data_IF_004872073218
#
_entry.id   IF_004872073218
#
_cell.length_a   1.000
_cell.length_b   1.000
_cell.length_c   1.000
_cell.angle_alpha   90.00
_cell.angle_beta   90.00
_cell.angle_gamma   90.00
#
_symmetry.space_group_name_H-M   'P 1'
#
loop_
_entity.id
_entity.type
_entity.pdbx_description
1 polymer ?
#
# COMPACT_ATOMS: atom_id res chain seq x y z
N UNK A 1 19.36 -3.56 5.02
CA UNK A 1 19.74 -3.11 4.20
C UNK A 1 17.86 -2.66 4.04
N UNK A 2 17.57 -1.70 3.72
CA UNK A 2 16.13 -1.13 3.63
C UNK A 2 15.47 -1.25 1.95
N UNK A 3 14.47 -1.98 1.67
CA UNK A 3 13.81 -2.24 0.82
C UNK A 3 13.26 -0.87 0.12
N UNK A 4 13.25 -0.80 -1.17
CA UNK A 4 12.79 0.58 -1.85
C UNK A 4 11.10 0.38 -1.89
N UNK A 5 10.58 1.49 -1.87
CA UNK A 5 9.08 1.94 -1.97
C UNK A 5 9.27 2.09 -3.66
N UNK A 6 8.18 1.38 -4.04
CA UNK A 6 7.75 0.81 -5.87
C UNK A 6 6.25 1.78 -6.10
N UNK A 7 6.41 3.07 -6.00
CA UNK A 7 5.06 3.39 -6.49
C UNK A 7 4.55 2.90 -7.37
N UNK A 8 3.08 2.35 -7.52
CA UNK A 8 1.89 2.10 -8.84
C UNK A 8 0.94 3.49 -8.57
N UNK A 9 0.70 3.75 -9.76
CA UNK A 9 -0.17 4.35 -10.28
C UNK A 9 -0.16 5.79 -9.65
N UNK A 10 -1.12 6.53 -8.86
CA UNK A 10 -0.98 7.83 -8.70
C UNK A 10 -0.63 7.23 -6.92
N UNK A 11 -0.04 6.63 -6.13
CA UNK A 11 -0.52 6.20 -4.76
C UNK A 11 0.72 7.36 -3.93
N UNK A 12 2.12 7.63 -4.69
CA UNK A 12 2.93 8.75 -4.15
C UNK A 12 2.07 10.06 -4.30
N UNK A 13 1.88 10.45 -5.19
CA UNK A 13 1.05 12.19 -5.59
C UNK A 13 -0.13 11.99 -4.27
N UNK A 14 -1.11 10.47 -4.13
CA UNK A 14 -2.10 10.81 -3.93
C UNK A 14 -1.70 11.01 -1.28
N UNK A 15 -0.24 10.07 -1.57
CA UNK A 15 -0.09 10.39 -0.01
C UNK A 15 0.30 11.66 0.07
N UNK A 16 1.39 12.38 -0.81
CA UNK A 16 1.87 13.60 -0.96
C UNK A 16 1.00 14.42 -0.72
N UNK A 17 -0.60 13.93 -1.20
CA UNK A 17 -1.16 15.36 -1.16
C UNK A 17 -2.52 15.38 0.39
N UNK A 18 -2.35 14.02 1.26
CA UNK A 18 -2.60 14.32 2.52
C UNK A 18 -2.15 14.79 3.66
N UNK A 19 -3.25 14.96 4.21
CA UNK A 19 -2.99 16.70 5.07
C UNK A 19 -1.46 16.17 6.08
N UNK A 20 -0.69 17.34 6.49
CA UNK A 20 0.48 17.06 6.85
C UNK A 20 0.77 15.72 7.66
N UNK A 21 -0.02 16.24 9.26
CA UNK A 21 0.28 14.79 9.87
C UNK A 21 -0.43 13.72 9.28
N UNK A 22 -1.55 12.69 8.30
CA UNK A 22 -1.31 12.10 7.91
C UNK A 22 -0.26 11.41 6.99
N UNK A 23 0.46 12.20 6.33
CA UNK A 23 1.54 12.46 5.41
C UNK A 23 2.81 11.95 6.04
N UNK A 24 2.95 12.44 7.33
CA UNK A 24 4.11 12.12 8.46
C UNK A 24 3.47 10.75 8.71
N UNK A 25 2.66 10.22 9.31
CA UNK A 25 2.02 9.00 9.66
C UNK A 25 2.72 8.26 9.00
N UNK A 26 1.93 8.59 7.54
CA UNK A 26 2.28 7.45 6.48
C UNK A 26 3.45 6.63 5.93
N UNK A 27 4.44 8.13 6.09
CA UNK A 27 6.13 8.09 5.81
C UNK A 27 6.56 7.54 6.95
N UNK A 28 6.38 7.60 8.20
CA UNK A 28 6.87 6.44 9.06
C UNK A 28 6.68 5.46 8.96
N UNK A 29 5.07 4.81 8.41
CA UNK A 29 4.84 3.51 8.91
C UNK A 29 5.44 2.65 7.68
N UNK A 30 5.58 3.16 6.38
CA UNK A 30 6.47 3.05 5.17
C UNK A 30 7.60 2.30 5.54
N UNK A 31 8.30 3.58 6.64
CA UNK A 31 9.89 3.78 6.59
C UNK A 31 9.77 1.86 7.44
N UNK A 32 9.14 1.91 8.45
CA UNK A 32 8.93 0.96 9.56
C UNK A 32 9.26 -0.63 8.31
N UNK A 33 7.94 -0.78 7.22
CA UNK A 33 7.97 -1.82 6.64
C UNK A 33 8.96 -1.85 5.68
N UNK A 34 10.06 -1.09 5.18
CA UNK A 34 10.85 -1.23 4.88
C UNK A 34 12.07 -1.94 5.49
N UNK A 35 12.18 -0.86 6.91
CA UNK A 35 13.24 -1.55 7.33
C UNK A 35 12.73 -3.42 7.85
N UNK A 36 12.07 -3.76 7.63
CA UNK A 36 11.07 -5.36 8.01
C UNK A 36 10.73 -5.36 8.73
N UNK A 37 9.69 -4.29 9.47
CA UNK A 37 8.97 -4.43 10.76
C UNK A 37 7.69 -4.40 10.04
N UNK A 38 6.60 -4.67 10.68
CA UNK A 38 5.03 -4.57 10.65
C UNK A 38 4.87 -3.03 10.97
N UNK A 39 3.66 -1.86 10.32
CA UNK A 39 3.17 -0.88 10.75
C UNK A 39 2.83 -1.36 12.08
N UNK A 40 2.56 -0.28 12.79
CA UNK A 40 1.51 -0.25 14.05
C UNK A 40 0.38 -0.59 13.84
N UNK A 41 -0.35 -0.30 12.77
CA UNK A 41 -1.72 -0.43 13.04
C UNK A 41 -2.04 -1.15 11.68
N UNK A 42 -1.99 -1.77 11.10
CA UNK A 42 -2.49 -2.36 9.62
C UNK A 42 -3.76 -3.92 9.92
N UNK A 43 -4.39 -3.88 8.43
CA UNK A 43 -5.38 -4.79 8.47
C UNK A 43 -5.12 -6.03 6.93
N UNK A 44 -4.97 -6.88 7.41
CA UNK A 44 -4.64 -7.95 6.17
C UNK A 44 -5.86 -7.90 4.73
N UNK A 45 -5.13 -7.93 3.82
CA UNK A 45 -6.70 -7.31 2.77
C UNK A 45 -6.56 -8.34 1.57
N UNK A 46 -7.30 -10.16 2.14
CA UNK A 46 -6.87 -10.79 1.22
C UNK A 46 -8.34 -10.65 0.24
N UNK A 47 -9.16 -9.61 0.26
CA UNK A 47 -9.84 -8.91 -0.37
C UNK A 47 -9.49 -8.62 -2.32
N UNK A 48 -7.71 -7.74 -1.65
CA UNK A 48 -7.00 -7.18 -2.46
C UNK A 48 -6.27 -7.97 -3.26
N UNK A 49 -5.84 -9.19 -2.70
CA UNK A 49 -4.88 -9.45 -3.21
C UNK A 49 -4.30 -10.42 -2.01
N UNK A 50 -3.06 -11.13 -2.64
CA UNK A 50 -2.58 -12.39 -1.20
C UNK A 50 -1.40 -11.23 -0.93
N UNK A 51 -1.07 -11.34 0.52
CA UNK A 51 0.34 -10.63 1.54
C UNK A 51 -0.15 -9.28 1.07
N UNK A 52 -1.63 -8.96 0.48
CA UNK A 52 -1.83 -7.14 0.66
C UNK A 52 -2.40 -6.98 2.06
N UNK A 53 -1.74 -5.70 2.65
CA UNK A 53 -1.75 -5.10 4.13
C UNK A 53 -2.21 -3.74 3.68
N UNK A 54 -3.28 -3.31 4.31
CA UNK A 54 -3.85 -1.56 4.34
C UNK A 54 -3.25 -1.49 5.72
N UNK A 55 -2.47 -0.47 5.61
CA UNK A 55 -1.72 0.75 6.91
C UNK A 55 -2.87 1.31 7.23
N UNK A 56 -3.41 1.78 8.40
CA UNK A 56 -4.46 2.60 9.03
C UNK A 56 -3.69 3.85 9.72
N UNK A 57 -4.14 4.97 9.41
CA UNK A 57 -3.65 5.85 9.42
C UNK A 57 -4.75 6.99 10.44
N UNK A 58 -4.50 6.95 11.60
CA UNK A 58 -5.01 7.73 12.84
C UNK A 58 -5.08 8.84 12.90
N UNK A 59 -5.34 10.45 12.25
CA UNK A 59 -4.89 11.46 12.98
C UNK A 59 -6.59 12.38 12.97
N UNK A 60 -6.61 13.60 12.36
CA UNK A 60 -8.16 14.42 13.02
C UNK A 60 -8.89 13.42 11.45
N UNK A 61 -8.20 12.82 10.56
CA UNK A 61 -8.88 12.31 9.62
C UNK A 61 -8.48 11.19 9.66
N UNK A 62 -9.24 9.96 8.68
CA UNK A 62 -8.70 8.42 8.11
C UNK A 62 -8.50 8.39 7.27
N UNK A 63 -6.54 8.00 7.02
CA UNK A 63 -6.08 7.69 5.79
C UNK A 63 -6.34 6.01 6.09
N UNK A 64 -6.10 5.50 4.40
CA UNK A 64 -5.61 4.05 4.54
C UNK A 64 -4.34 4.12 3.24
N UNK A 65 -3.38 3.08 3.63
CA UNK A 65 -2.47 3.21 2.55
C UNK A 65 -2.37 1.66 2.49
N UNK A 66 -2.67 1.00 1.08
CA UNK A 66 -2.85 -0.56 1.18
C UNK A 66 -1.06 -0.67 -0.09
N UNK A 67 -0.41 -1.82 0.71
CA UNK A 67 0.91 -2.10 0.15
C UNK A 67 1.17 -3.83 -0.02
N UNK A 68 1.87 -3.86 -0.55
CA UNK A 68 2.18 -5.53 -0.66
C UNK A 68 3.85 -5.30 -0.05
N UNK A 69 4.70 -6.67 0.43
CA UNK A 69 5.76 -6.28 0.56
C UNK A 69 6.59 -8.00 0.76
N UNK A 70 5.70 -8.47 0.10
CA UNK A 70 6.37 -10.26 0.02
C UNK A 70 7.45 -10.53 -1.36
N UNK A 71 7.46 -9.07 -1.96
CA UNK A 71 8.34 -9.81 -3.08
C UNK A 71 9.48 -9.31 -2.78
N UNK A 72 10.82 -9.62 -2.93
CA UNK A 72 12.50 -9.36 -2.58
C UNK A 72 12.57 -7.90 -2.92
N UNK A 73 12.12 -7.56 -4.40
CA UNK A 73 12.74 -6.32 -4.60
C UNK A 73 11.75 -5.40 -4.58
N UNK A 74 11.18 -5.26 -3.48
CA UNK A 74 10.99 -4.28 -2.91
C UNK A 74 9.54 -4.01 -2.19
N UNK A 75 8.92 -2.87 -1.82
CA UNK A 75 7.57 -2.99 -1.06
C UNK A 75 6.65 -1.65 -2.36
N UNK A 76 5.66 -2.85 -3.03
CA UNK A 76 5.18 -2.13 -3.82
C UNK A 76 3.53 -1.70 -3.11
N UNK A 77 3.52 -0.01 -3.44
CA UNK A 77 2.35 0.79 -2.39
C UNK A 77 1.69 0.87 -3.70
N UNK A 78 0.22 -0.18 -3.72
CA UNK A 78 -1.03 0.02 -4.29
C UNK A 78 -1.95 1.03 -4.53
N UNK A 79 -2.09 1.74 -3.57
CA UNK A 79 -3.13 2.93 -3.42
C UNK A 79 -3.14 3.45 -1.84
N UNK A 80 -3.67 4.53 -1.99
CA UNK A 80 -3.73 5.70 -0.70
C UNK A 80 -4.84 6.61 -0.51
N UNK A 81 -5.64 6.79 0.08
CA UNK A 81 -6.98 7.17 0.21
C UNK A 81 -7.09 8.05 1.75
N UNK A 82 -8.44 8.81 1.41
CA UNK A 82 -8.68 9.24 2.89
C UNK A 82 -10.31 8.19 3.00
N UNK A 83 -10.21 7.48 4.05
CA UNK A 83 -11.10 7.08 4.46
C UNK A 83 -12.32 7.51 4.84
N UNK A 84 -13.89 7.87 4.84
CA UNK A 84 -14.93 8.61 5.24
C UNK A 84 -16.09 7.78 5.96
N UNK A 85 -15.67 6.06 5.50
CA UNK A 85 -17.09 5.46 5.86
C UNK A 85 -16.66 4.21 6.76
N UNK A 86 -16.72 3.46 7.08
CA UNK A 86 -16.55 2.38 7.92
C UNK A 86 -16.14 1.22 6.98
N UNK A 87 -16.69 1.27 5.86
CA UNK A 87 -16.09 0.33 5.10
C UNK A 87 -15.17 1.07 4.10
N UNK A 88 -14.07 0.24 3.54
CA UNK A 88 -13.19 0.34 2.91
C UNK A 88 -14.13 1.02 1.48
N UNK A 89 -14.31 1.41 0.39
CA UNK A 89 -15.24 2.52 -0.28
C UNK A 89 -14.65 1.32 -1.78
N UNK A 90 -15.60 0.22 -2.56
CA UNK A 90 -15.52 0.05 -3.16
C UNK A 90 -14.62 0.68 -4.63
N UNK A 91 -14.77 1.53 -4.73
CA UNK A 91 -14.18 2.59 -5.86
C UNK A 91 -12.50 1.93 -5.25
N UNK A 92 -12.20 2.25 -4.44
CA UNK A 92 -10.68 2.41 -3.70
C UNK A 92 -10.22 0.78 -3.61
N UNK A 93 -11.71 -0.36 -3.13
CA UNK A 93 -10.85 -1.61 -4.02
C UNK A 93 -10.37 -1.79 -5.15
N UNK A 94 -11.49 -1.35 -6.13
CA UNK A 94 -11.32 -1.81 -7.18
C UNK A 94 -10.24 -1.44 -7.87
N UNK A 95 -9.58 -0.07 -7.26
CA UNK A 95 -8.04 0.78 -7.88
C UNK A 95 -7.05 -0.22 -7.14
N UNK A 96 -6.93 -0.63 -5.97
CA UNK A 96 -5.99 -1.53 -5.39
C UNK A 96 -5.93 -3.05 -6.00
N UNK A 97 -7.26 -3.58 -6.09
CA UNK A 97 -7.20 -4.72 -6.79
C UNK A 97 -6.73 -4.71 -8.29
N UNK A 98 -6.90 -3.57 -9.47
CA UNK A 98 -6.72 -3.41 -10.77
C UNK A 98 -4.71 -3.43 -10.53
N UNK A 99 -4.53 -2.57 -10.08
CA UNK A 99 -2.94 -2.61 -9.45
C UNK A 99 -2.53 -3.29 -9.36
N UNK A 100 -2.66 -4.32 -8.51
CA UNK A 100 -2.39 -5.39 -7.71
C UNK A 100 -2.42 -6.52 -8.97
N UNK A 101 -2.99 -6.81 -9.42
CA UNK A 101 -3.14 -7.58 -11.22
C UNK A 101 -2.12 -7.34 -11.42
N UNK A 102 -2.33 -5.93 -12.19
CA UNK A 102 -1.48 -5.58 -13.09
C UNK A 102 0.38 -5.80 -13.04
N UNK A 103 0.39 -5.07 -11.38
CA UNK A 103 1.91 -5.63 -10.78
C UNK A 103 1.93 -6.97 -11.29
N UNK A 104 1.12 -7.94 -10.72
CA UNK A 104 1.36 -9.35 -11.00
C UNK A 104 1.46 -10.02 -12.58
N UNK A 105 0.88 -9.12 -13.42
CA UNK A 105 1.04 -9.77 -14.82
C UNK A 105 2.50 -9.32 -14.95
N UNK A 106 2.97 -7.46 -14.79
CA UNK A 106 4.15 -7.34 -15.02
C UNK A 106 5.10 -8.06 -14.63
N UNK A 107 5.44 -8.36 -13.07
CA UNK A 107 5.95 -9.25 -12.95
C UNK A 107 6.29 -10.84 -13.72
N UNK A 108 5.49 -11.21 -13.78
CA UNK A 108 5.41 -12.65 -14.83
C UNK A 108 5.89 -12.19 -15.96
N UNK A 109 6.08 -11.18 -16.50
CA UNK A 109 6.60 -10.63 -18.13
C UNK A 109 8.13 -10.56 -17.67
N UNK A 110 8.06 -9.87 -16.78
CA UNK A 110 9.45 -9.64 -16.16
C UNK A 110 10.13 -11.19 -15.85
N UNK A 111 9.91 -12.04 -15.57
CA UNK A 111 10.27 -13.69 -15.07
C UNK A 111 10.83 -13.29 -13.77
N UNK A 112 9.46 -12.71 -12.96
CA UNK A 112 9.81 -12.84 -11.57
C UNK A 112 8.61 -13.70 -11.11
N UNK A 113 8.65 -14.63 -9.93
CA UNK A 113 7.26 -15.75 -9.47
C UNK A 113 7.83 -17.19 -10.54
N UNK A 114 8.34 -17.16 -11.08
CA UNK A 114 8.16 -18.67 -11.81
C UNK A 114 9.13 -19.84 -10.66
N UNK A 115 8.31 -20.79 -10.66
CA UNK A 115 8.79 -21.45 -9.40
C UNK A 115 8.32 -21.26 -7.98
#
# INVERSE_FOLDING_TARGET
MDKPLLWLGSSRRDIRAFPLAARRVAGFQLLRVQQGMEPNDWKSMTSIGSGVREIRVHTETEHRVCYVARFGEGIYVLHAFEKRSQKTPAKDLAVARGRYRELLEWRREQGYGKG
#
